data_IF_699816980377
#
_entry.id   IF_699816980377
#
_cell.length_a   1.000
_cell.length_b   1.000
_cell.length_c   1.000
_cell.angle_alpha   90.00
_cell.angle_beta   90.00
_cell.angle_gamma   90.00
#
_symmetry.space_group_name_H-M   'P 1'
#
loop_
_entity.id
_entity.type
_entity.pdbx_description
1 polymer ?
#
# COMPACT_ATOMS: atom_id res chain seq x y z
N UNK A 1 -13.28 16.96 0.11
CA UNK A 1 -13.24 18.58 0.93
C UNK A 1 -12.46 19.12 0.90
N UNK A 2 -11.98 20.39 -0.03
CA UNK A 2 -10.65 21.47 0.09
C UNK A 2 -10.89 22.06 1.77
N UNK A 3 -9.68 21.86 2.40
CA UNK A 3 -9.37 22.30 3.13
C UNK A 3 -9.26 23.73 3.25
N UNK A 4 -9.59 24.56 4.53
CA UNK A 4 -9.28 26.08 4.47
C UNK A 4 -7.40 25.76 4.85
N UNK A 5 -6.94 27.55 4.78
CA UNK A 5 -5.48 27.57 5.75
C UNK A 5 -5.71 26.98 7.16
N UNK A 6 -6.45 27.51 7.87
CA UNK A 6 -6.98 26.90 9.66
C UNK A 6 -6.51 25.37 9.57
N UNK A 7 -6.96 24.84 9.02
CA UNK A 7 -6.69 23.31 8.74
C UNK A 7 -5.61 22.51 7.70
N UNK A 8 -5.38 23.51 7.29
CA UNK A 8 -4.21 22.82 6.03
C UNK A 8 -2.84 23.24 7.13
N UNK A 9 -2.96 24.32 8.40
CA UNK A 9 -2.06 24.51 8.93
C UNK A 9 -1.73 23.48 10.29
N UNK A 10 -2.80 23.14 10.80
CA UNK A 10 -3.21 22.12 11.32
C UNK A 10 -2.73 20.07 11.08
N UNK A 11 -2.73 20.07 9.56
CA UNK A 11 -2.35 18.96 8.58
C UNK A 11 -0.78 19.37 8.95
N UNK A 12 -0.28 20.28 8.53
CA UNK A 12 1.06 20.23 8.05
C UNK A 12 1.76 20.09 9.46
N UNK A 13 1.33 21.44 10.46
CA UNK A 13 2.03 21.37 11.90
C UNK A 13 2.04 19.91 12.85
N UNK A 14 0.72 19.17 12.81
CA UNK A 14 0.83 17.93 13.57
C UNK A 14 1.42 16.43 12.48
N UNK A 15 2.12 16.65 11.56
CA UNK A 15 2.57 15.62 10.40
C UNK A 15 4.12 16.16 10.09
N UNK A 16 4.28 17.33 10.91
CA UNK A 16 5.76 17.77 10.46
C UNK A 16 5.89 17.91 9.15
N UNK A 17 4.93 18.27 8.66
CA UNK A 17 4.89 18.40 7.14
C UNK A 17 5.91 19.95 6.35
N UNK A 18 6.59 20.37 5.63
CA UNK A 18 6.73 21.70 5.29
C UNK A 18 6.38 21.80 4.13
N UNK A 19 5.88 23.05 3.99
CA UNK A 19 5.54 24.05 2.26
C UNK A 19 6.47 23.39 1.19
N UNK A 20 7.78 23.39 1.87
CA UNK A 20 9.13 23.19 0.76
C UNK A 20 9.29 21.37 0.84
N UNK A 21 8.09 20.66 1.22
CA UNK A 21 8.59 19.25 0.42
C UNK A 21 7.73 19.17 -0.65
N UNK A 22 8.41 17.56 -0.73
CA UNK A 22 7.52 17.21 -1.93
C UNK A 22 7.15 16.13 -1.58
N UNK A 23 5.35 15.26 -2.48
CA UNK A 23 4.68 14.48 -2.45
C UNK A 23 5.82 13.60 -3.53
N UNK A 24 6.15 12.80 -3.24
CA UNK A 24 6.56 11.83 -3.74
C UNK A 24 6.09 10.34 -4.37
N UNK A 25 5.46 10.06 -5.77
CA UNK A 25 4.01 8.80 -5.86
C UNK A 25 4.84 8.12 -6.82
N UNK A 26 5.81 6.91 -6.88
CA UNK A 26 6.05 5.59 -7.41
C UNK A 26 5.22 4.76 -7.61
N UNK A 27 5.07 4.34 -9.23
CA UNK A 27 4.70 2.87 -9.09
C UNK A 27 5.74 1.93 -9.74
N UNK A 28 5.66 1.13 -8.75
CA UNK A 28 6.19 -0.19 -9.16
C UNK A 28 6.42 -0.77 -10.04
N UNK A 29 4.83 -0.84 -10.46
CA UNK A 29 4.27 -1.56 -11.33
C UNK A 29 4.70 -1.55 -13.03
N UNK A 30 5.41 -0.16 -13.36
CA UNK A 30 5.64 0.51 -14.56
C UNK A 30 6.72 1.17 -14.43
N UNK A 31 7.69 1.62 -12.87
CA UNK A 31 8.81 2.04 -13.13
C UNK A 31 8.55 3.40 -13.56
N UNK A 32 7.25 4.30 -12.92
CA UNK A 32 7.24 5.65 -12.74
C UNK A 32 7.28 6.07 -11.80
N UNK A 33 8.01 7.43 -11.33
CA UNK A 33 8.07 8.11 -10.25
C UNK A 33 7.51 9.47 -10.60
N UNK A 34 6.84 10.63 -10.15
CA UNK A 34 6.38 11.55 -9.97
C UNK A 34 6.79 12.54 -8.88
N UNK A 35 6.68 13.68 -8.49
CA UNK A 35 6.80 14.45 -7.44
C UNK A 35 6.21 15.75 -7.86
N UNK A 36 5.27 16.53 -6.71
CA UNK A 36 4.77 17.52 -6.64
C UNK A 36 5.19 18.48 -5.10
N UNK A 37 5.33 19.59 -5.36
CA UNK A 37 5.63 20.60 -4.24
C UNK A 37 4.63 20.63 -2.91
N UNK A 38 4.48 20.52 -2.17
CA UNK A 38 3.40 20.17 -0.98
C UNK A 38 2.68 21.71 -1.02
N UNK A 39 3.46 22.96 -1.31
CA UNK A 39 2.90 23.94 -1.37
C UNK A 39 2.09 24.39 -2.90
N UNK A 40 2.57 23.70 -3.29
CA UNK A 40 1.32 23.90 -4.99
C UNK A 40 -0.19 22.90 -4.82
N UNK A 41 -0.05 21.81 -3.63
CA UNK A 41 -1.39 20.92 -3.74
C UNK A 41 -2.38 21.38 -2.74
N UNK A 42 -3.70 21.44 -2.92
CA UNK A 42 -4.77 21.76 -1.60
C UNK A 42 -4.65 20.38 -1.35
N UNK A 43 -4.64 20.78 -0.05
CA UNK A 43 -5.02 19.91 1.32
C UNK A 43 -6.84 19.62 1.40
N UNK A 44 -6.79 18.30 1.33
CA UNK A 44 -8.40 17.60 1.53
C UNK A 44 -8.57 16.95 2.49
N UNK A 45 -9.90 16.55 2.80
CA UNK A 45 -10.82 15.60 3.53
C UNK A 45 -10.99 14.57 2.56
N UNK A 46 -10.96 13.41 2.87
CA UNK A 46 -11.65 12.66 1.63
C UNK A 46 -12.39 11.75 2.71
N UNK A 47 -13.92 11.02 2.77
CA UNK A 47 -14.76 10.07 3.17
C UNK A 47 -13.39 8.55 3.02
N UNK A 48 -13.62 8.03 3.93
CA UNK A 48 -13.00 6.71 3.23
C UNK A 48 -14.27 6.15 2.92
N UNK A 49 -13.93 4.75 1.93
CA UNK A 49 -14.60 4.37 0.73
C UNK A 49 -15.31 3.31 1.46
N UNK A 50 -15.02 2.85 2.71
CA UNK A 50 -15.43 1.49 3.48
C UNK A 50 -16.94 2.18 4.18
N UNK A 51 -16.83 3.66 4.67
CA UNK A 51 -18.36 4.14 5.14
C UNK A 51 -18.80 4.92 3.97
N UNK A 52 -18.34 4.86 2.63
CA UNK A 52 -19.73 5.27 1.59
C UNK A 52 -20.40 4.35 0.79
N UNK A 53 -19.90 3.48 0.96
CA UNK A 53 -21.51 2.26 0.98
C UNK A 53 -22.21 1.76 1.96
N UNK A 54 -21.86 1.92 3.36
CA UNK A 54 -22.14 1.76 4.50
C UNK A 54 -23.45 2.90 5.01
N UNK A 55 -23.79 4.16 4.33
CA UNK A 55 -24.44 5.22 4.72
C UNK A 55 -25.92 4.87 4.33
N UNK A 56 -26.42 4.09 5.64
CA UNK A 56 -28.03 3.91 6.13
C UNK A 56 -28.12 4.95 7.05
N UNK A 57 -27.08 5.62 7.91
CA UNK A 57 -26.94 6.17 9.22
C UNK A 57 -27.52 7.55 8.63
N UNK A 58 -28.75 8.17 9.37
CA UNK A 58 -28.94 9.48 9.14
C UNK A 58 -28.10 10.48 10.34
N UNK A 59 -27.21 11.26 10.09
CA UNK A 59 -26.57 11.55 11.65
C UNK A 59 -25.26 12.23 10.58
N UNK A 60 -24.92 12.92 11.10
CA UNK A 60 -22.75 13.93 10.98
C UNK A 60 -22.13 12.74 10.81
N UNK A 61 -21.22 12.55 9.92
CA UNK A 61 -20.40 11.57 9.64
C UNK A 61 -19.32 11.80 10.95
N UNK A 62 -18.33 11.18 11.41
CA UNK A 62 -17.50 11.09 12.45
C UNK A 62 -16.16 11.87 11.30
N UNK A 63 -15.16 12.35 12.43
CA UNK A 63 -13.81 13.10 11.43
C UNK A 63 -12.81 12.04 11.87
N UNK A 64 -13.29 10.85 12.16
CA UNK A 64 -12.41 9.86 12.05
C UNK A 64 -12.72 8.82 11.11
N UNK A 65 -13.52 8.97 10.23
CA UNK A 65 -13.87 8.55 8.81
C UNK A 65 -13.65 9.18 7.87
N UNK A 66 -12.55 10.24 7.95
CA UNK A 66 -12.07 10.94 7.05
C UNK A 66 -10.57 10.91 6.79
N UNK A 67 -9.99 10.38 5.48
CA UNK A 67 -8.84 10.16 5.18
C UNK A 67 -8.04 11.48 4.87
N UNK A 68 -7.20 12.22 5.49
CA UNK A 68 -6.22 13.76 5.32
C UNK A 68 -5.40 13.82 4.76
N UNK A 69 -5.52 14.71 3.52
CA UNK A 69 -4.24 14.39 2.75
C UNK A 69 -3.94 15.96 1.52
N UNK A 70 -2.95 15.51 0.60
CA UNK A 70 -2.97 16.52 -0.53
C UNK A 70 -4.13 15.73 -1.87
N UNK A 71 -4.71 16.65 -2.55
CA UNK A 71 -5.67 16.27 -3.91
C UNK A 71 -4.01 16.26 -4.89
N UNK A 72 -4.02 15.01 -5.61
CA UNK A 72 -3.22 15.07 -7.27
C UNK A 72 -4.22 15.35 -7.94
N UNK A 73 -4.07 15.87 -9.22
CA UNK A 73 -4.88 15.50 -10.44
C UNK A 73 -4.46 13.78 -11.11
N UNK A 74 -5.11 13.55 -11.14
CA UNK A 74 -4.66 11.59 -12.18
C UNK A 74 -4.11 11.86 -13.58
N UNK A 75 -4.64 12.96 -14.19
CA UNK A 75 -4.53 13.46 -15.39
C UNK A 75 -2.47 13.67 -15.26
N UNK A 76 -2.14 13.96 -14.03
CA UNK A 76 -0.87 14.26 -14.10
C UNK A 76 -0.12 12.64 -13.66
N UNK A 77 -0.83 11.92 -13.56
CA UNK A 77 -0.68 10.34 -13.22
C UNK A 77 -0.33 9.49 -14.89
N UNK A 78 -0.25 10.25 -15.87
CA UNK A 78 -0.24 9.38 -17.18
C UNK A 78 1.00 8.32 -16.92
N UNK A 79 1.06 7.39 -17.49
CA UNK A 79 1.59 6.00 -17.45
C UNK A 79 1.80 4.82 -16.12
N UNK A 80 1.01 5.49 -15.24
CA UNK A 80 0.75 4.81 -14.07
C UNK A 80 -0.18 3.73 -14.37
N UNK A 81 0.41 2.26 -13.98
CA UNK A 81 -0.61 1.23 -14.78
C UNK A 81 -1.66 0.24 -14.03
N UNK A 82 -2.29 0.87 -12.85
CA UNK A 82 -2.93 0.34 -12.26
C UNK A 82 -3.90 1.70 -11.81
N UNK A 83 -5.81 1.12 -13.04
CA UNK A 83 -6.83 2.22 -12.78
C UNK A 83 -7.30 2.76 -10.99
N UNK A 84 -6.48 1.89 -10.08
CA UNK A 84 -6.60 1.81 -9.11
C UNK A 84 -5.43 2.04 -7.81
N UNK A 85 -4.37 2.37 -8.49
CA UNK A 85 -3.22 2.93 -7.88
C UNK A 85 -2.71 1.76 -6.92
N UNK A 86 -2.73 0.61 -7.23
CA UNK A 86 -2.53 -0.58 -6.51
C UNK A 86 -0.99 -0.82 -6.35
N UNK A 87 -0.24 -0.42 -7.48
CA UNK A 87 1.07 -0.69 -7.55
C UNK A 87 1.64 0.67 -7.11
N UNK A 88 1.33 1.66 -6.43
CA UNK A 88 1.81 2.73 -5.96
C UNK A 88 1.82 3.01 -4.48
N UNK A 89 3.24 3.90 -4.40
CA UNK A 89 3.67 4.63 -2.95
C UNK A 89 3.99 5.69 -2.98
N UNK A 90 3.31 6.15 -1.83
CA UNK A 90 3.85 7.49 -1.27
C UNK A 90 4.68 7.98 -0.51
N UNK A 91 5.39 9.28 -0.53
CA UNK A 91 5.87 9.29 0.35
C UNK A 91 5.79 11.14 0.32
N UNK A 92 5.61 11.41 1.66
CA UNK A 92 5.77 13.14 1.81
C UNK A 92 7.50 13.51 2.74
N UNK A 93 8.56 14.87 1.68
CA UNK A 93 9.24 14.79 2.68
C UNK A 93 10.37 15.74 1.47
N UNK A 94 11.52 15.65 2.10
CA UNK A 94 12.73 16.60 1.68
C UNK A 94 13.34 15.82 0.16
N UNK A 95 13.51 14.61 0.30
CA UNK A 95 14.04 13.31 -0.58
C UNK A 95 12.84 12.54 -1.09
N UNK A 96 13.32 12.00 -2.27
CA UNK A 96 12.65 10.70 -3.06
C UNK A 96 13.25 9.82 -2.16
N UNK A 97 12.56 8.52 -1.56
CA UNK A 97 13.06 7.75 -0.84
C UNK A 97 13.01 6.25 -1.88
N UNK A 98 12.36 6.30 -3.38
CA UNK A 98 12.34 5.45 -3.87
C UNK A 98 13.37 5.06 -5.11
N UNK A 99 13.68 4.11 -4.91
CA UNK A 99 15.08 3.93 -6.30
C UNK A 99 14.01 2.96 -7.59
N UNK A 100 14.56 3.52 -8.50
CA UNK A 100 13.46 3.29 -9.89
C UNK A 100 14.50 2.21 -10.02
N UNK A 101 14.17 0.94 -11.41
CA UNK A 101 14.83 0.47 -11.65
C UNK A 101 15.14 -1.10 -10.77
N UNK A 102 14.84 -1.18 -9.51
CA UNK A 102 15.92 -1.43 -8.41
C UNK A 102 14.31 -2.90 -8.36
N UNK A 103 13.19 -3.14 -9.25
CA UNK A 103 12.14 -4.04 -8.47
C UNK A 103 12.64 -5.31 -9.39
N UNK A 104 13.16 -6.70 -8.89
CA UNK A 104 12.91 -7.80 -9.05
C UNK A 104 11.40 -8.64 -9.14
N UNK A 105 11.28 -9.20 -9.85
CA UNK A 105 9.71 -10.11 -10.10
C UNK A 105 10.01 -11.48 -8.74
N UNK A 106 9.46 -11.20 -8.53
CA UNK A 106 9.72 -12.86 -7.95
C UNK A 106 8.89 -13.94 -8.80
N UNK A 107 10.23 -14.66 -9.27
CA UNK A 107 10.04 -16.05 -9.79
C UNK A 107 9.95 -17.15 -9.37
N UNK A 108 8.48 -17.96 -8.63
CA UNK A 108 8.13 -18.98 -7.73
C UNK A 108 8.83 -20.22 -8.92
N UNK A 109 9.88 -21.32 -8.04
CA UNK A 109 9.90 -22.40 -8.75
C UNK A 109 9.32 -23.30 -7.88
N UNK A 110 8.96 -24.38 -8.74
CA UNK A 110 8.05 -25.32 -7.88
C UNK A 110 9.44 -26.35 -7.61
N UNK A 111 8.64 -26.78 -6.11
CA UNK A 111 9.45 -27.55 -5.33
C UNK A 111 8.72 -28.73 -5.42
N UNK A 112 9.41 -29.91 -4.71
CA UNK A 112 8.92 -31.73 -3.96
C UNK A 112 8.99 -30.80 -2.39
N UNK A 113 7.71 -31.54 -1.71
CA UNK A 113 7.18 -31.32 -0.52
C UNK A 113 8.41 -31.49 0.41
N UNK A 114 9.22 -32.24 -0.03
CA UNK A 114 10.47 -33.27 0.99
C UNK A 114 11.55 -31.93 1.21
N UNK A 115 11.46 -31.22 0.22
CA UNK A 115 12.36 -29.78 0.24
C UNK A 115 11.82 -28.36 1.31
N UNK A 116 10.20 -28.85 0.88
CA UNK A 116 9.60 -27.59 2.46
C UNK A 116 9.93 -27.62 3.70
N UNK A 117 10.24 -26.46 4.35
CA UNK A 117 10.87 -26.73 5.24
C UNK A 117 10.14 -27.03 6.11
N UNK A 118 9.88 -28.31 7.25
CA UNK A 118 9.29 -28.73 8.69
C UNK A 118 9.59 -27.94 9.63
N UNK A 119 8.82 -26.96 9.80
CA UNK A 119 8.81 -25.84 10.44
C UNK A 119 7.29 -26.42 11.48
N UNK A 120 7.77 -26.44 12.80
CA UNK A 120 6.97 -26.70 13.79
C UNK A 120 5.88 -25.67 13.85
N UNK A 121 4.40 -25.67 13.10
CA UNK A 121 3.65 -24.39 13.74
C UNK A 121 2.91 -24.73 15.06
N UNK A 122 3.07 -23.55 15.58
CA UNK A 122 3.01 -23.52 17.09
C UNK A 122 0.90 -24.56 17.25
N UNK A 123 0.68 -25.35 18.52
CA UNK A 123 -0.40 -25.95 18.27
C UNK A 123 -1.98 -24.77 17.96
N UNK A 124 -1.57 -23.23 18.32
CA UNK A 124 -2.51 -22.39 18.12
C UNK A 124 -3.09 -22.20 16.85
N UNK A 125 -1.84 -22.17 16.04
CA UNK A 125 -2.15 -21.51 14.63
C UNK A 125 -2.81 -23.20 13.75
N UNK A 126 -2.28 -24.46 14.14
CA UNK A 126 -2.45 -25.57 13.37
C UNK A 126 -3.97 -25.59 13.43
N UNK A 127 -4.81 -24.92 14.37
CA UNK A 127 -6.61 -25.06 14.49
C UNK A 127 -6.86 -24.32 13.24
N UNK A 128 -6.25 -22.83 12.80
CA UNK A 128 -6.28 -22.68 11.85
C UNK A 128 -6.31 -22.69 9.83
N UNK A 129 -5.59 -24.25 10.24
CA UNK A 129 -6.06 -24.92 8.91
C UNK A 129 -6.59 -26.51 9.34
N UNK A 130 -7.55 -26.39 10.16
CA UNK A 130 -8.93 -27.69 9.95
C UNK A 130 -9.38 -27.21 9.13
N UNK A 131 -9.96 -28.11 8.17
CA UNK A 131 -10.61 -28.24 6.98
C UNK A 131 -9.78 -27.88 5.41
N UNK A 132 -8.74 -27.13 5.52
CA UNK A 132 -7.82 -27.26 4.58
C UNK A 132 -6.69 -28.48 3.90
N UNK A 133 -6.34 -28.33 2.76
CA UNK A 133 -5.27 -29.04 2.58
C UNK A 133 -4.16 -28.79 1.98
N UNK A 134 -3.18 -28.89 2.02
CA UNK A 134 -1.83 -28.44 1.50
C UNK A 134 -1.28 -29.10 0.05
N UNK A 135 -1.22 -28.19 -0.42
CA UNK A 135 -0.75 -28.44 -1.98
C UNK A 135 0.56 -28.27 -2.62
N UNK A 136 0.81 -28.00 -3.58
CA UNK A 136 2.06 -27.54 -4.40
C UNK A 136 2.79 -26.68 -3.54
N UNK A 137 4.48 -26.81 -3.63
CA UNK A 137 5.15 -26.24 -2.90
C UNK A 137 6.14 -25.33 -3.76
N UNK A 138 6.61 -24.10 -3.82
CA UNK A 138 7.28 -23.55 -4.30
C UNK A 138 7.91 -22.62 -3.23
N UNK A 139 9.74 -22.31 -4.15
CA UNK A 139 10.63 -21.78 -3.52
C UNK A 139 11.31 -20.45 -3.93
N UNK A 140 11.55 -19.17 -3.90
CA UNK A 140 12.12 -18.43 -4.29
C UNK A 140 13.48 -18.01 -3.40
N UNK A 141 14.55 -17.72 -4.30
CA UNK A 141 15.62 -17.47 -3.67
C UNK A 141 16.26 -16.24 -3.72
N UNK A 142 16.56 -14.89 -3.23
CA UNK A 142 16.87 -13.33 -3.43
C UNK A 142 18.26 -14.07 -2.45
N UNK A 143 19.12 -12.84 -2.45
CA UNK A 143 20.88 -12.74 -2.27
C UNK A 143 21.00 -13.67 -1.35
N UNK A 144 21.06 -13.91 0.31
CA UNK A 144 21.50 -14.95 1.13
C UNK A 144 19.93 -15.53 1.80
N UNK A 145 18.78 -15.47 1.42
CA UNK A 145 17.58 -15.32 2.13
C UNK A 145 16.81 -16.35 0.92
N UNK A 146 16.23 -17.42 1.81
CA UNK A 146 14.91 -18.39 0.69
C UNK A 146 13.61 -18.78 1.70
N UNK A 147 12.69 -18.49 0.17
CA UNK A 147 11.64 -18.11 0.47
C UNK A 147 10.85 -19.19 -0.01
N UNK A 148 10.03 -19.60 1.09
CA UNK A 148 9.45 -20.59 0.67
C UNK A 148 7.65 -20.54 0.77
N UNK A 149 6.52 -21.09 -0.61
CA UNK A 149 5.19 -20.39 -0.31
C UNK A 149 4.54 -21.97 -0.95
N UNK A 150 3.42 -22.44 -0.27
CA UNK A 150 2.98 -23.51 -0.08
C UNK A 150 1.31 -23.56 -0.36
N UNK A 151 0.78 -23.92 -1.29
CA UNK A 151 -0.63 -23.76 -1.87
C UNK A 151 -1.72 -24.34 -0.73
N UNK A 152 -2.84 -23.31 -0.60
CA UNK A 152 -3.47 -24.36 0.88
C UNK A 152 -5.12 -24.02 0.21
N UNK A 153 -5.46 -25.19 -0.12
CA UNK A 153 -7.22 -25.27 -0.22
C UNK A 153 -7.93 -25.16 0.49
N UNK A 154 -8.93 -24.64 0.67
CA UNK A 154 -10.24 -25.59 1.68
C UNK A 154 -11.02 -27.10 1.10
N UNK A 155 -11.53 -27.57 1.86
CA UNK A 155 -12.13 -28.50 1.59
C UNK A 155 -13.49 -28.82 1.00
#
# INVERSE_FOLDING_TARGET
MILGPKYRNQLLSNTKISETDQVFIYDYSTDQLVSFLVKDLKAVACLDSHYIDNYKKKGPIDQDNYQIGFAIDKNLLKGFGSKNFSGTLVFIGKKNPFNKGKIKPIHWKKIDLKEFPKIQIKPEYVSMFKGYTFGQTYQFESEDLKYYLQDIFKN
#
